data_IF_253195586979
#
_entry.id   IF_253195586979
#
_cell.length_a   1.000
_cell.length_b   1.000
_cell.length_c   1.000
_cell.angle_alpha   90.00
_cell.angle_beta   90.00
_cell.angle_gamma   90.00
#
_symmetry.space_group_name_H-M   'P 1'
#
loop_
_entity.id
_entity.type
_entity.pdbx_description
1 polymer ?
#
# COMPACT_ATOMS: atom_id res chain seq x y z
N UNK A 1 -8.02 11.72 26.71
CA UNK A 1 -8.14 12.24 25.55
C UNK A 1 -9.38 11.33 24.44
N UNK A 2 -10.55 11.93 23.58
CA UNK A 2 -11.52 10.42 23.14
C UNK A 2 -10.55 10.22 21.95
N UNK A 3 -10.08 8.72 22.18
CA UNK A 3 -9.73 8.05 20.96
C UNK A 3 -10.94 7.98 19.53
N UNK A 4 -10.04 8.45 18.57
CA UNK A 4 -10.40 8.63 17.39
C UNK A 4 -10.22 7.24 16.55
N UNK A 5 -11.44 6.74 15.95
CA UNK A 5 -10.74 5.57 14.78
C UNK A 5 -10.49 6.32 13.58
N UNK A 6 -9.66 6.20 13.11
CA UNK A 6 -8.95 6.57 11.76
C UNK A 6 -9.71 5.77 10.44
N UNK A 7 -10.27 6.18 9.24
CA UNK A 7 -10.76 5.72 8.53
C UNK A 7 -9.94 6.14 7.12
N UNK A 8 -9.51 4.96 6.36
CA UNK A 8 -8.91 5.12 5.57
C UNK A 8 -9.80 3.95 4.40
N UNK A 9 -9.67 4.95 2.72
CA UNK A 9 -10.70 4.08 2.19
C UNK A 9 -9.68 3.55 1.03
N UNK A 10 -9.27 2.58 1.59
CA UNK A 10 -8.73 1.49 0.37
C UNK A 10 -9.32 1.43 -1.12
N UNK A 11 -8.92 2.01 -2.35
CA UNK A 11 -9.66 1.95 -4.01
C UNK A 11 -8.46 0.73 -4.58
N UNK A 12 -9.16 0.30 -4.64
CA UNK A 12 -8.67 -1.86 -5.01
C UNK A 12 -9.39 -2.07 -6.11
N UNK A 13 -9.37 -2.38 -7.34
CA UNK A 13 -10.38 -2.05 -8.26
C UNK A 13 -11.54 -1.54 -8.47
N UNK A 14 -12.90 -2.00 -9.11
CA UNK A 14 -14.24 -1.81 -8.31
C UNK A 14 -14.75 -2.63 -7.09
N UNK A 15 -13.61 -2.55 -5.88
CA UNK A 15 -14.47 -3.36 -5.09
C UNK A 15 -12.93 -4.21 -4.36
N UNK A 16 -12.88 -4.32 -3.08
CA UNK A 16 -12.07 -5.79 -2.85
C UNK A 16 -12.39 -7.03 -3.36
N UNK A 17 -13.96 -7.31 -3.22
CA UNK A 17 -14.09 -8.99 -3.73
C UNK A 17 -13.78 -9.15 -5.24
N UNK A 18 -13.48 -10.16 -5.65
CA UNK A 18 -13.19 -10.36 -7.12
C UNK A 18 -14.22 -10.21 -8.09
N UNK A 19 -15.10 -10.73 -7.63
CA UNK A 19 -16.47 -10.36 -8.59
C UNK A 19 -17.24 -9.17 -7.89
N UNK A 20 -16.59 -8.04 -7.57
CA UNK A 20 -17.29 -6.78 -7.33
C UNK A 20 -17.61 -5.94 -8.81
N UNK A 21 -16.70 -6.00 -9.18
CA UNK A 21 -16.94 -5.46 -10.88
C UNK A 21 -17.77 -5.75 -11.65
N UNK A 22 -18.79 -6.53 -11.46
CA UNK A 22 -19.84 -7.87 -12.06
C UNK A 22 -21.22 -7.19 -11.32
N UNK A 23 -20.79 -6.81 -10.18
CA UNK A 23 -22.12 -6.51 -8.93
C UNK A 23 -23.34 -5.58 -10.21
N UNK A 24 -24.68 -5.64 -9.91
CA UNK A 24 -25.25 -4.19 -10.45
C UNK A 24 -24.90 -3.14 -10.36
N UNK A 25 -24.52 -2.68 -8.39
CA UNK A 25 -24.08 -1.37 -7.92
C UNK A 25 -23.11 -1.68 -8.30
N UNK A 26 -22.41 -2.25 -9.12
CA UNK A 26 -20.69 -1.87 -9.51
C UNK A 26 -20.35 -0.66 -10.06
N UNK A 27 -19.64 0.46 -10.14
CA UNK A 27 -19.29 1.63 -10.78
C UNK A 27 -19.62 1.40 -12.20
N UNK A 28 -20.43 2.05 -13.03
CA UNK A 28 -20.21 1.90 -14.55
C UNK A 28 -19.15 2.60 -14.93
N UNK A 29 -18.33 3.22 -14.50
CA UNK A 29 -16.72 3.60 -15.05
C UNK A 29 -15.72 2.65 -15.00
N UNK A 30 -14.77 2.39 -16.18
CA UNK A 30 -13.47 1.86 -16.28
C UNK A 30 -12.73 2.26 -15.08
N UNK A 31 -11.47 1.46 -14.91
CA UNK A 31 -10.52 2.02 -13.67
C UNK A 31 -9.59 2.88 -14.64
N UNK A 32 -9.55 2.92 -15.80
CA UNK A 32 -8.69 4.19 -16.45
C UNK A 32 -9.65 5.32 -16.68
N UNK A 33 -10.72 5.15 -16.13
CA UNK A 33 -11.93 6.89 -16.24
C UNK A 33 -11.21 7.59 -14.92
N UNK A 34 -10.90 8.85 -15.16
CA UNK A 34 -10.80 9.25 -14.22
C UNK A 34 -12.07 9.76 -13.18
N UNK A 35 -13.25 9.99 -13.61
CA UNK A 35 -14.45 9.56 -12.50
C UNK A 35 -14.69 9.04 -11.83
N UNK A 36 -14.05 7.67 -11.93
CA UNK A 36 -14.56 6.42 -10.72
C UNK A 36 -13.85 6.82 -9.16
N UNK A 37 -12.56 7.62 -10.10
CA UNK A 37 -11.83 7.92 -8.84
C UNK A 37 -12.06 9.54 -8.05
N UNK A 38 -12.59 10.45 -8.41
CA UNK A 38 -13.21 11.81 -8.34
C UNK A 38 -14.35 11.65 -7.53
N UNK A 39 -15.80 10.44 -8.08
CA UNK A 39 -16.45 10.25 -7.11
C UNK A 39 -16.78 9.62 -6.05
N UNK A 40 -15.48 8.80 -5.97
CA UNK A 40 -15.08 8.02 -4.43
C UNK A 40 -14.12 8.82 -3.68
N UNK A 41 -13.68 9.37 -3.81
CA UNK A 41 -12.87 10.62 -2.86
C UNK A 41 -13.74 11.89 -2.59
N UNK A 42 -14.65 12.41 -3.60
CA UNK A 42 -15.57 13.36 -2.88
C UNK A 42 -16.27 12.45 -1.96
N UNK A 43 -17.09 11.68 -2.18
CA UNK A 43 -17.87 10.72 -1.34
C UNK A 43 -17.11 10.07 0.14
N UNK A 44 -16.13 10.07 0.19
CA UNK A 44 -14.85 9.39 1.26
C UNK A 44 -14.81 11.06 2.42
N UNK A 45 -14.22 12.15 1.56
CA UNK A 45 -14.20 13.32 1.84
C UNK A 45 -15.54 13.67 2.77
N UNK A 46 -16.72 13.89 1.87
CA UNK A 46 -18.21 14.29 2.66
C UNK A 46 -18.28 13.48 3.81
N UNK A 47 -17.78 12.00 3.70
CA UNK A 47 -17.95 11.48 4.90
C UNK A 47 -17.33 11.20 5.71
N UNK A 48 -16.17 12.53 5.81
CA UNK A 48 -15.07 12.52 7.01
C UNK A 48 -14.55 11.08 7.06
N UNK A 49 -13.73 10.63 5.87
CA UNK A 49 -12.77 9.60 6.05
C UNK A 49 -11.27 10.52 5.78
N UNK A 50 -11.08 9.71 6.83
CA UNK A 50 -9.11 10.68 6.85
C UNK A 50 -7.96 10.70 5.64
N UNK A 51 -8.46 9.36 5.09
CA UNK A 51 -7.60 8.99 3.43
C UNK A 51 -7.93 8.39 2.78
N UNK A 52 -7.73 8.28 1.65
CA UNK A 52 -7.73 7.08 0.76
C UNK A 52 -6.74 6.85 0.02
N UNK A 53 -6.59 5.46 -0.15
CA UNK A 53 -5.27 4.84 -0.58
C UNK A 53 -5.01 4.12 -1.93
N UNK A 54 -3.95 4.45 -2.34
CA UNK A 54 -4.16 3.94 -4.24
C UNK A 54 -2.59 3.30 -4.24
N UNK A 55 -3.39 1.97 -4.68
CA UNK A 55 -2.26 0.55 -4.58
C UNK A 55 -1.71 1.15 -6.32
N UNK A 56 -0.05 0.26 -6.14
CA UNK A 56 0.20 0.38 -7.57
C UNK A 56 0.53 -1.53 -8.01
N UNK A 57 0.37 -1.55 -9.21
CA UNK A 57 0.85 -2.89 -9.91
C UNK A 57 1.73 -2.68 -11.10
N UNK A 58 2.74 -2.91 -11.04
CA UNK A 58 3.84 -3.26 -11.92
C UNK A 58 4.11 -4.26 -12.25
N UNK A 59 3.30 -5.03 -12.84
CA UNK A 59 2.69 -6.41 -13.73
C UNK A 59 1.40 -6.89 -13.65
N UNK A 60 0.82 -7.07 -14.82
CA UNK A 60 -0.48 -8.23 -15.11
C UNK A 60 -0.37 -9.09 -14.92
N UNK A 61 -1.11 -9.86 -14.03
CA UNK A 61 -1.46 -11.32 -13.83
C UNK A 61 -1.94 -11.77 -15.10
N UNK A 62 -1.85 -13.09 -15.01
CA UNK A 62 -2.62 -14.21 -16.08
C UNK A 62 -4.12 -13.95 -15.87
N UNK A 63 -4.68 -13.13 -14.44
CA UNK A 63 -6.20 -13.21 -14.21
C UNK A 63 -6.53 -11.83 -14.87
N UNK A 64 -6.02 -11.09 -15.85
CA UNK A 64 -6.75 -10.08 -16.41
C UNK A 64 -7.68 -9.78 -17.01
N UNK A 65 -7.87 -11.35 -18.24
CA UNK A 65 -8.90 -12.03 -18.51
C UNK A 65 -10.48 -11.53 -17.80
N UNK A 66 -10.27 -12.03 -16.19
CA UNK A 66 -11.27 -12.38 -15.65
C UNK A 66 -11.66 -11.02 -14.64
N UNK A 67 -10.37 -10.21 -14.09
CA UNK A 67 -10.22 -8.79 -13.77
C UNK A 67 -9.82 -8.15 -13.49
N UNK A 68 -10.32 -6.68 -13.40
CA UNK A 68 -10.20 -5.62 -13.92
C UNK A 68 -9.22 -5.04 -12.57
N UNK A 69 -8.20 -5.20 -13.36
CA UNK A 69 -6.82 -5.08 -13.10
C UNK A 69 -5.91 -3.69 -13.84
N UNK A 70 -6.03 -3.10 -15.11
CA UNK A 70 -5.83 -2.08 -15.45
C UNK A 70 -6.36 -0.72 -14.66
N UNK A 71 -5.56 -0.11 -13.71
CA UNK A 71 -5.22 1.02 -13.23
C UNK A 71 -4.50 2.00 -13.93
N UNK A 72 -4.58 3.27 -13.00
CA UNK A 72 -3.98 4.73 -13.67
C UNK A 72 -2.64 4.70 -12.24
N UNK A 73 -1.65 5.13 -12.77
CA UNK A 73 -0.57 5.33 -11.66
C UNK A 73 -0.83 5.99 -10.76
N UNK A 74 -0.62 5.73 -9.52
CA UNK A 74 -0.99 6.54 -7.86
C UNK A 74 -0.46 7.70 -8.59
N UNK A 75 0.57 7.81 -8.75
CA UNK A 75 1.73 9.46 -8.76
C UNK A 75 0.87 10.71 -9.64
N UNK A 76 0.18 10.01 -10.44
CA UNK A 76 -0.34 11.47 -11.44
C UNK A 76 -1.45 11.49 -10.85
N UNK A 77 -2.28 10.45 -10.61
CA UNK A 77 -3.64 9.99 -10.15
C UNK A 77 -3.59 10.80 -8.78
N UNK A 78 -2.50 10.65 -7.78
CA UNK A 78 -2.85 11.64 -6.82
C UNK A 78 -2.67 13.15 -6.89
N UNK A 79 -2.20 13.44 -8.01
CA UNK A 79 -1.66 14.94 -8.16
C UNK A 79 -3.11 15.49 -8.81
N UNK A 80 -4.02 14.81 -9.35
CA UNK A 80 -5.43 15.16 -9.98
C UNK A 80 -6.41 15.48 -8.61
N UNK A 81 -6.21 14.25 -7.77
CA UNK A 81 -7.46 13.89 -7.06
C UNK A 81 -6.89 15.57 -5.85
N UNK A 82 -5.46 15.56 -5.74
CA UNK A 82 -5.49 16.88 -4.49
C UNK A 82 -5.82 17.99 -5.14
N UNK A 83 -5.62 17.88 -6.72
CA UNK A 83 -6.75 19.09 -6.95
C UNK A 83 -8.32 19.51 -7.04
N UNK A 84 -8.98 18.12 -6.54
CA UNK A 84 -10.19 18.33 -6.47
C UNK A 84 -10.47 18.00 -5.25
N UNK A 85 -10.21 17.69 -4.32
CA UNK A 85 -10.57 17.50 -2.86
C UNK A 85 -9.65 18.75 -1.98
N UNK A 86 -9.94 19.02 -0.56
CA UNK A 86 -9.44 20.03 -0.16
C UNK A 86 -9.18 19.70 1.55
N UNK A 87 -10.12 18.23 1.99
CA UNK A 87 -9.13 17.76 3.56
C UNK A 87 -8.79 16.45 3.83
N UNK A 88 -9.41 15.60 2.23
CA UNK A 88 -9.25 13.98 2.72
C UNK A 88 -7.43 14.12 2.23
N UNK A 89 -6.88 13.34 3.16
CA UNK A 89 -5.33 12.84 2.97
C UNK A 89 -5.13 11.54 1.78
N UNK A 90 -4.56 12.08 0.87
CA UNK A 90 -4.02 10.83 -0.09
C UNK A 90 -2.76 9.78 -0.11
N UNK A 91 -3.38 8.91 -0.02
CA UNK A 91 -2.15 7.96 -0.24
C UNK A 91 -1.52 7.24 -0.92
N UNK A 92 -0.43 7.61 -1.71
CA UNK A 92 0.21 6.69 -3.05
C UNK A 92 1.33 6.04 -2.78
N UNK A 93 1.15 5.05 -3.83
CA UNK A 93 1.95 3.94 -3.76
C UNK A 93 3.22 4.11 -4.06
N UNK A 94 4.82 3.80 -4.35
CA UNK A 94 5.41 4.09 -4.88
C UNK A 94 6.71 3.22 -4.68
N UNK A 95 7.60 2.84 -5.42
CA UNK A 95 8.44 1.55 -4.81
C UNK A 95 9.70 2.11 -4.87
N UNK A 96 10.37 1.74 -3.60
CA UNK A 96 12.20 1.94 -3.54
C UNK A 96 12.98 1.21 -4.28
N UNK A 97 12.39 -0.47 -5.23
CA UNK A 97 13.47 -0.69 -5.87
C UNK A 97 13.63 0.01 -7.06
N UNK A 98 12.32 0.42 -7.50
CA UNK A 98 12.51 0.80 -9.43
C UNK A 98 11.99 2.38 -9.61
N UNK A 99 12.13 2.82 -8.41
CA UNK A 99 12.01 4.42 -8.88
C UNK A 99 13.57 5.24 -8.13
N UNK A 100 14.35 6.67 -8.86
CA UNK A 100 15.23 6.74 -8.05
C UNK A 100 15.03 7.79 -6.79
N UNK A 101 15.31 7.53 -5.97
CA UNK A 101 15.50 8.71 -4.41
C UNK A 101 14.68 10.26 -4.94
N UNK A 102 16.07 10.66 -5.58
CA UNK A 102 15.84 12.38 -6.01
C UNK A 102 14.25 12.11 -6.87
N UNK A 103 14.07 11.63 -7.92
CA UNK A 103 12.62 11.69 -8.53
C UNK A 103 11.44 11.57 -7.68
N UNK A 104 11.69 10.33 -6.44
CA UNK A 104 10.40 10.33 -5.89
C UNK A 104 10.51 11.53 -4.83
N UNK A 105 11.42 12.13 -4.46
CA UNK A 105 11.32 13.26 -3.56
C UNK A 105 10.61 14.31 -3.67
N UNK A 106 10.93 14.50 -4.91
CA UNK A 106 10.61 15.61 -5.78
C UNK A 106 9.13 15.61 -6.28
N UNK A 107 9.05 14.31 -6.99
CA UNK A 107 7.19 14.08 -7.01
C UNK A 107 6.71 14.60 -5.66
N UNK A 108 7.05 13.87 -4.69
CA UNK A 108 5.84 13.63 -3.54
C UNK A 108 5.96 15.38 -2.74
N UNK A 109 7.33 15.90 -2.92
CA UNK A 109 7.33 17.36 -2.82
C UNK A 109 6.53 18.36 -3.25
N UNK A 110 6.82 18.11 -4.65
CA UNK A 110 5.54 18.78 -5.59
C UNK A 110 4.09 18.72 -5.19
N UNK A 111 3.59 16.85 -4.81
CA UNK A 111 2.29 16.47 -4.35
C UNK A 111 1.74 17.34 -3.06
N UNK A 112 2.82 17.19 -2.16
CA UNK A 112 2.53 17.70 -0.59
C UNK A 112 2.15 19.47 -1.13
N UNK A 113 2.55 20.26 -1.89
CA UNK A 113 2.74 21.39 -2.31
C UNK A 113 1.43 21.54 -2.99
N UNK A 114 0.91 21.08 -3.92
CA UNK A 114 -0.33 20.71 -4.44
C UNK A 114 -1.57 20.50 -3.41
N UNK A 115 -1.25 19.50 -2.94
CA UNK A 115 -2.32 18.90 -1.98
C UNK A 115 -2.71 20.08 -0.68
N UNK A 116 -1.61 20.90 -0.71
CA UNK A 116 -1.77 21.92 0.95
C UNK A 116 -1.61 20.51 1.84
N UNK A 117 -0.38 20.09 1.90
CA UNK A 117 0.20 19.63 3.06
C UNK A 117 -1.09 17.96 3.35
N UNK A 118 -1.53 17.31 2.25
CA UNK A 118 -2.31 15.94 2.48
C UNK A 118 -1.94 14.94 1.88
N UNK A 119 -0.21 14.82 1.35
CA UNK A 119 0.01 13.53 0.57
C UNK A 119 0.56 12.54 1.56
N UNK A 120 0.31 11.28 1.50
CA UNK A 120 1.21 10.28 2.06
C UNK A 120 1.95 9.22 1.10
N UNK A 121 3.26 9.07 1.33
CA UNK A 121 3.87 7.94 0.48
C UNK A 121 3.53 6.50 0.93
N UNK A 122 2.52 5.23 0.54
CA UNK A 122 2.86 4.03 0.88
C UNK A 122 4.05 3.18 -0.03
N UNK A 123 5.04 2.98 1.10
CA UNK A 123 6.10 2.50 0.85
C UNK A 123 6.48 1.19 0.42
N UNK A 124 6.96 0.92 -0.97
CA UNK A 124 6.91 -0.70 -1.03
C UNK A 124 8.45 -0.78 -1.49
N UNK A 125 9.08 -2.19 -1.33
CA UNK A 125 9.74 -2.56 -2.02
C UNK A 125 9.45 -4.08 -3.13
N UNK A 126 8.64 -3.81 -3.38
CA UNK A 126 7.96 -4.60 -4.35
C UNK A 126 8.88 -5.91 -4.51
N UNK A 127 8.10 -6.80 -4.31
CA UNK A 127 8.61 -8.59 -4.30
C UNK A 127 8.15 -9.51 -5.15
N UNK A 128 7.59 -8.63 -6.47
CA UNK A 128 7.33 -9.46 -7.38
C UNK A 128 8.05 -9.46 -8.81
N UNK A 129 8.47 -11.07 -8.74
CA UNK A 129 9.45 -11.56 -9.87
C UNK A 129 9.13 -10.77 -11.55
N UNK A 130 7.62 -11.01 -11.67
CA UNK A 130 7.01 -10.43 -13.01
C UNK A 130 7.57 -8.81 -12.92
N UNK A 131 7.06 -7.76 -11.96
CA UNK A 131 7.54 -6.70 -12.01
C UNK A 131 8.97 -6.03 -12.41
N UNK A 132 10.00 -7.50 -11.78
CA UNK A 132 11.51 -6.86 -11.97
C UNK A 132 12.12 -6.99 -13.40
N UNK A 133 10.93 -7.77 -14.38
CA UNK A 133 11.35 -7.77 -15.77
C UNK A 133 10.87 -6.85 -16.33
N UNK A 134 9.94 -5.80 -16.01
CA UNK A 134 10.08 -4.63 -16.37
C UNK A 134 10.50 -3.91 -16.37
N UNK A 135 11.88 -3.55 -14.99
CA UNK A 135 12.69 -2.68 -15.05
C UNK A 135 14.41 -3.22 -14.93
N UNK A 136 14.29 -4.29 -15.90
CA UNK A 136 15.65 -4.75 -15.79
C UNK A 136 16.43 -5.73 -14.79
N UNK A 137 15.48 -5.73 -13.92
CA UNK A 137 15.96 -6.22 -12.37
C UNK A 137 15.54 -7.86 -12.63
N UNK A 138 16.52 -8.96 -13.29
CA UNK A 138 16.59 -10.15 -13.54
C UNK A 138 17.59 -10.94 -13.15
N UNK A 139 18.12 -11.77 -12.15
CA UNK A 139 16.50 -12.11 -11.13
C UNK A 139 16.59 -10.79 -9.84
N UNK A 140 15.57 -10.83 -9.52
CA UNK A 140 14.62 -10.02 -8.39
C UNK A 140 15.80 -10.09 -7.21
N UNK A 141 16.34 -8.95 -6.78
CA UNK A 141 17.01 -9.16 -5.56
C UNK A 141 16.17 -9.60 -4.02
N UNK A 142 16.95 -10.16 -3.49
CA UNK A 142 16.56 -11.04 -2.18
C UNK A 142 15.61 -10.34 -1.30
N UNK A 143 15.17 -10.64 0.03
CA UNK A 143 14.38 -9.63 0.54
C UNK A 143 14.69 -8.92 1.45
N UNK A 144 16.13 -9.33 2.22
CA UNK A 144 17.21 -8.55 2.79
C UNK A 144 18.06 -7.23 1.90
N UNK A 145 18.39 -7.61 0.85
CA UNK A 145 19.17 -6.94 0.40
C UNK A 145 18.11 -5.50 -0.20
N UNK A 146 16.75 -5.89 -0.24
CA UNK A 146 15.62 -5.20 -1.09
C UNK A 146 15.06 -4.09 -0.05
N UNK A 147 15.26 -4.59 1.31
CA UNK A 147 14.97 -3.44 2.43
C UNK A 147 16.05 -3.24 2.79
N UNK A 148 17.57 -3.52 2.78
CA UNK A 148 19.00 -2.59 2.98
C UNK A 148 18.62 -1.23 1.92
N UNK A 149 18.57 -1.88 1.21
CA UNK A 149 18.43 -0.79 -0.43
C UNK A 149 17.37 0.54 -0.58
N UNK A 150 16.22 0.21 0.16
CA UNK A 150 15.18 0.94 1.02
C UNK A 150 15.12 1.42 2.54
N UNK A 151 16.19 1.31 2.88
CA UNK A 151 16.60 1.89 4.20
C UNK A 151 17.81 3.44 3.93
N UNK A 152 18.39 2.81 2.87
CA UNK A 152 19.19 3.85 2.00
C UNK A 152 18.86 4.63 1.38
N UNK A 153 17.25 4.28 0.49
CA UNK A 153 16.65 4.99 0.12
C UNK A 153 15.95 6.32 1.15
N UNK A 154 15.54 5.85 2.09
CA UNK A 154 14.87 6.56 3.24
C UNK A 154 15.45 7.90 3.78
N UNK A 155 16.97 7.06 3.90
CA UNK A 155 18.07 8.41 4.25
C UNK A 155 17.84 9.24 3.43
N UNK A 156 18.69 9.60 2.15
CA UNK A 156 18.43 9.59 0.89
C UNK A 156 17.26 10.50 0.58
N UNK A 157 15.86 10.45 0.61
CA UNK A 157 14.53 11.19 0.31
C UNK A 157 14.26 11.91 1.47
N UNK A 158 14.90 11.42 3.04
CA UNK A 158 14.43 12.54 4.09
C UNK A 158 15.55 13.36 3.94
N UNK A 159 16.87 13.11 3.87
CA UNK A 159 17.64 14.19 3.34
C UNK A 159 16.97 15.04 2.47
N UNK A 160 16.82 14.84 1.13
CA UNK A 160 16.37 16.00 0.11
C UNK A 160 15.61 16.61 0.59
N UNK A 161 14.56 16.27 1.44
CA UNK A 161 12.96 17.05 1.73
C UNK A 161 13.43 17.97 2.87
N UNK A 162 14.65 17.36 3.61
CA UNK A 162 15.23 18.48 5.03
C UNK A 162 16.50 19.39 4.23
N UNK A 163 16.96 19.76 2.97
CA UNK A 163 18.16 20.34 2.38
C UNK A 163 17.43 21.63 1.97
N UNK A 164 16.36 21.95 2.48
CA UNK A 164 15.11 23.45 2.41
C UNK A 164 14.85 23.86 4.19
N UNK A 165 15.33 24.52 4.99
CA UNK A 165 15.00 24.83 5.79
C UNK A 165 13.41 25.61 5.86
N UNK A 166 12.70 25.59 6.99
CA UNK A 166 11.33 26.15 6.71
C UNK A 166 11.13 27.58 6.61
N UNK A 167 11.92 28.08 6.72
CA UNK A 167 12.17 29.57 6.93
C UNK A 167 13.18 30.17 5.28
N UNK A 168 13.94 28.80 4.64
CA UNK A 168 14.60 29.25 3.48
C UNK A 168 14.16 30.16 2.90
N UNK A 169 12.97 30.01 1.76
CA UNK A 169 12.07 31.39 1.09
C UNK A 169 11.40 32.48 1.92
N UNK A 170 11.95 33.47 1.32
CA UNK A 170 11.36 34.95 1.57
C UNK A 170 10.96 35.58 0.92
N UNK A 171 11.02 35.37 -0.18
CA UNK A 171 9.84 36.21 -1.97
C UNK A 171 10.21 37.25 -1.41
N UNK A 172 11.72 38.12 -0.44
CA UNK A 172 11.46 39.75 -0.81
C UNK A 172 11.64 40.58 -1.93
N UNK A 173 10.82 40.56 -2.18
CA UNK A 173 10.58 41.55 -4.06
C UNK A 173 11.28 42.96 -4.03
N UNK A 174 11.06 43.44 -3.06
CA UNK A 174 11.43 45.37 -2.50
C UNK A 174 13.07 44.75 -2.56
N UNK A 175 13.74 44.13 -1.85
CA UNK A 175 15.34 43.98 -2.00
C UNK A 175 15.70 42.72 -3.12
N UNK A 176 15.03 42.11 -3.59
CA UNK A 176 15.37 40.97 -4.96
C UNK A 176 15.83 40.35 -4.75
N UNK A 177 15.34 39.57 -3.29
CA UNK A 177 16.07 37.72 -2.23
C UNK A 177 15.00 37.30 -2.18
N UNK A 178 14.99 36.63 -2.77
CA UNK A 178 14.13 34.90 -2.96
C UNK A 178 14.34 34.44 -1.58
N UNK A 179 15.55 33.92 -1.41
CA UNK A 179 15.94 33.02 -0.51
C UNK A 179 16.99 33.12 0.56
N UNK A 180 16.91 32.81 1.71
CA UNK A 180 18.22 33.76 2.88
C UNK A 180 19.36 33.06 2.64
N UNK A 181 20.10 33.15 2.80
CA UNK A 181 21.78 32.36 2.54
C UNK A 181 21.69 31.47 3.41
N UNK A 182 22.64 30.30 2.78
CA UNK A 182 23.14 29.33 4.15
C UNK A 182 22.06 28.00 4.24
N UNK A 183 20.56 29.01 3.78
CA UNK A 183 18.97 27.99 4.33
C UNK A 183 19.10 26.91 3.39
N UNK A 184 19.74 26.43 2.26
CA UNK A 184 19.34 25.50 1.29
C UNK A 184 21.08 24.73 1.02
N UNK A 185 21.35 23.13 2.27
CA UNK A 185 22.06 22.69 1.61
C UNK A 185 22.14 21.65 1.05
N UNK A 186 23.02 21.20 0.20
CA UNK A 186 22.99 19.65 -0.42
C UNK A 186 23.06 18.96 0.41
N UNK A 187 22.88 17.21 0.65
CA UNK A 187 22.97 15.95 1.29
C UNK A 187 24.34 15.63 1.09
N UNK A 188 25.12 15.81 0.16
CA UNK A 188 26.17 14.98 -0.31
C UNK A 188 26.04 13.69 0.12
N UNK A 189 25.32 13.03 -0.09
CA UNK A 189 25.03 11.26 0.33
C UNK A 189 26.02 10.36 -0.76
N UNK A 190 26.73 9.59 -0.22
CA UNK A 190 27.37 9.02 -0.83
C UNK A 190 27.50 7.45 -0.02
N UNK A 191 26.56 6.67 -0.24
CA UNK A 191 26.27 5.52 0.35
C UNK A 191 26.01 4.17 -0.72
N UNK A 192 25.84 3.16 -0.11
CA UNK A 192 26.36 1.58 -1.24
C UNK A 192 25.08 1.56 -2.54
N UNK A 193 23.93 2.57 -2.33
CA UNK A 193 23.17 1.90 -3.54
C UNK A 193 22.71 3.24 -3.79
N UNK A 194 23.16 4.11 -2.98
CA UNK A 194 22.83 6.05 -3.92
C UNK A 194 24.09 6.83 -3.74
N UNK A 195 24.27 7.59 -4.50
CA UNK A 195 25.18 8.76 -4.76
C UNK A 195 24.10 9.84 -4.94
N UNK A 196 23.86 11.00 -3.85
CA UNK A 196 23.21 12.20 -4.72
C UNK A 196 23.82 13.48 -4.29
N UNK A 197 23.79 14.32 -4.43
CA UNK A 197 24.52 15.14 -3.84
C UNK A 197 23.36 16.23 -2.99
N UNK A 198 22.28 16.25 -4.15
CA UNK A 198 21.23 17.55 -3.54
C UNK A 198 21.64 18.96 -3.71
N UNK A 199 20.98 20.00 -3.12
CA UNK A 199 19.67 19.77 -2.36
C UNK A 199 18.39 19.28 -3.84
N UNK A 200 17.63 19.40 -2.90
CA UNK A 200 16.32 19.08 -3.53
C UNK A 200 15.55 20.32 -4.55
N UNK A 201 15.14 20.27 -5.54
CA UNK A 201 14.68 21.47 -6.30
C UNK A 201 13.22 22.01 -6.13
N UNK A 202 12.61 21.47 -5.32
CA UNK A 202 11.53 21.60 -4.80
C UNK A 202 11.89 21.91 -3.23
N UNK A 203 11.37 23.36 -2.90
CA UNK A 203 10.94 23.69 -1.65
C UNK A 203 10.36 22.95 -0.12
N UNK A 204 10.88 22.67 0.67
CA UNK A 204 10.13 22.41 1.99
C UNK A 204 8.67 22.09 1.97
N UNK A 205 7.77 21.01 1.76
CA UNK A 205 6.88 21.18 1.78
C UNK A 205 6.18 21.52 2.82
N UNK A 206 4.31 22.00 2.72
CA UNK A 206 3.72 22.35 3.95
C UNK A 206 3.69 21.48 5.07
N UNK A 207 3.65 20.25 4.75
CA UNK A 207 4.33 19.43 5.88
C UNK A 207 5.51 18.96 6.85
N UNK A 208 6.46 19.79 5.94
CA UNK A 208 7.62 19.56 6.08
C UNK A 208 8.45 17.77 5.27
N UNK A 209 7.80 17.05 5.26
CA UNK A 209 7.98 15.44 4.57
C UNK A 209 6.33 15.11 4.60
N UNK A 210 5.98 14.51 3.27
CA UNK A 210 5.19 13.70 3.46
C UNK A 210 4.86 12.50 4.42
N UNK A 211 3.88 12.25 4.77
CA UNK A 211 3.24 11.10 5.97
C UNK A 211 3.74 9.80 5.14
N UNK A 212 4.58 8.80 6.12
CA UNK A 212 5.44 8.16 5.73
C UNK A 212 4.34 6.22 5.93
N UNK A 213 3.82 5.71 4.86
CA UNK A 213 2.90 4.28 5.29
C UNK A 213 3.72 3.25 4.59
N UNK A 214 3.19 2.38 5.38
CA UNK A 214 3.88 1.14 4.84
C UNK A 214 3.14 -0.18 4.99
N UNK A 215 3.51 -1.42 5.13
CA UNK A 215 2.11 -2.80 4.69
C UNK A 215 3.13 -3.72 4.88
N UNK A 216 4.19 -3.96 5.36
CA UNK A 216 5.09 -5.01 5.58
C UNK A 216 4.56 -5.39 6.66
N UNK A 217 4.30 -7.22 6.08
CA UNK A 217 3.95 -8.00 7.79
C UNK A 217 5.26 -9.37 8.16
N UNK A 218 6.70 -9.29 7.26
CA UNK A 218 7.46 -10.60 7.03
C UNK A 218 8.80 -9.37 7.83
N UNK A 219 9.42 -10.45 8.50
CA UNK A 219 10.43 -9.98 10.19
C UNK A 219 10.99 -8.70 9.32
N UNK A 220 11.59 -8.65 8.24
CA UNK A 220 12.49 -7.09 7.59
C UNK A 220 11.40 -6.18 7.51
N UNK A 221 9.89 -6.69 7.26
CA UNK A 221 9.25 -5.60 6.80
C UNK A 221 8.66 -4.55 8.08
N UNK A 222 8.36 -4.88 9.22
CA UNK A 222 7.59 -5.06 10.48
C UNK A 222 9.02 -4.27 10.95
N UNK A 223 10.77 -4.13 11.23
CA UNK A 223 11.58 -3.31 11.71
C UNK A 223 11.72 -2.33 10.74
N UNK A 224 11.21 -2.56 9.53
CA UNK A 224 11.16 -1.27 8.81
C UNK A 224 10.55 -0.67 8.74
N UNK A 225 9.04 -0.69 9.21
CA UNK A 225 7.50 -0.43 9.68
C UNK A 225 8.04 0.43 10.88
N UNK A 226 8.40 -0.49 12.10
CA UNK A 226 8.98 0.51 12.69
C UNK A 226 10.07 1.41 12.71
N UNK A 227 11.01 1.37 11.73
CA UNK A 227 12.09 2.63 11.73
C UNK A 227 11.14 3.88 11.08
N UNK A 228 10.46 3.38 9.98
CA UNK A 228 10.29 4.57 9.32
C UNK A 228 8.91 4.89 8.99
N UNK A 229 7.58 3.76 9.55
CA UNK A 229 6.08 4.52 9.55
C UNK A 229 5.68 5.20 10.71
N UNK A 230 4.26 5.85 9.91
CA UNK A 230 3.91 6.15 10.81
C UNK A 230 2.46 6.06 10.52
N UNK A 231 1.98 5.09 9.60
CA UNK A 231 0.57 4.69 9.55
C UNK A 231 0.91 3.22 9.10
N UNK A 232 0.27 2.20 9.53
CA UNK A 232 0.92 1.09 9.05
C UNK A 232 0.11 -0.14 8.56
N UNK A 233 -0.33 -0.32 7.80
CA UNK A 233 -1.20 -1.08 7.00
C UNK A 233 -0.81 -2.33 7.31
N UNK A 234 -2.05 -3.54 8.16
CA UNK A 234 -2.04 -4.83 7.53
C UNK A 234 -3.16 -5.35 7.07
N UNK A 235 -2.62 -6.76 7.23
CA UNK A 235 -4.09 -7.77 6.21
C UNK A 235 -4.48 -9.01 7.33
N UNK A 236 -4.90 -8.65 8.47
CA UNK A 236 -5.01 -9.82 9.82
C UNK A 236 -6.44 -10.23 9.76
N UNK A 237 -6.92 -11.13 9.34
CA UNK A 237 -8.00 -11.69 9.96
C UNK A 237 -8.76 -12.32 11.38
N UNK A 238 -7.68 -12.61 12.07
CA UNK A 238 -8.11 -12.73 13.07
C UNK A 238 -7.85 -11.72 14.28
N UNK A 239 -8.57 -11.20 15.36
CA UNK A 239 -8.49 -10.43 16.16
C UNK A 239 -7.40 -10.42 17.31
N UNK A 240 -7.24 -11.69 17.67
CA UNK A 240 -6.08 -11.89 18.66
C UNK A 240 -4.68 -11.90 17.81
N UNK A 241 -4.21 -12.09 16.40
CA UNK A 241 -3.29 -11.68 15.77
C UNK A 241 -3.35 -10.64 15.02
N UNK A 242 -4.35 -9.55 14.80
CA UNK A 242 -4.42 -8.45 14.93
C UNK A 242 -3.78 -7.73 16.47
N UNK A 243 -4.07 -7.76 17.68
CA UNK A 243 -3.65 -7.41 18.94
C UNK A 243 -2.22 -7.65 18.84
N UNK A 244 -1.81 -8.70 18.62
CA UNK A 244 0.05 -9.47 18.52
C UNK A 244 0.37 -8.56 17.57
N UNK A 245 0.32 -8.27 16.34
CA UNK A 245 0.82 -7.37 15.58
C UNK A 245 0.65 -6.19 16.08
N UNK A 246 -0.02 -5.45 16.18
CA UNK A 246 -0.15 -4.06 17.00
C UNK A 246 0.76 -3.97 18.29
N UNK A 247 0.72 -4.60 19.39
CA UNK A 247 1.62 -5.13 20.09
C UNK A 247 3.38 -5.04 20.21
N UNK A 248 3.23 -5.77 19.05
CA UNK A 248 5.10 -5.95 18.04
C UNK A 248 5.79 -4.72 17.62
N UNK A 249 4.47 -4.39 16.77
CA UNK A 249 4.54 -3.13 16.28
C UNK A 249 4.94 -1.53 17.36
N UNK A 250 4.70 -1.61 17.88
CA UNK A 250 4.46 -0.68 18.83
C UNK A 250 5.52 -0.98 20.02
N UNK A 251 6.01 -2.22 19.98
CA UNK A 251 7.05 -2.72 20.99
C UNK A 251 8.17 -1.84 20.33
N UNK A 252 8.47 -2.16 19.32
CA UNK A 252 9.58 -1.98 18.02
C UNK A 252 9.74 -0.55 18.11
N UNK A 253 9.02 0.09 17.83
CA UNK A 253 8.87 1.70 17.83
C UNK A 253 8.89 2.15 19.10
N UNK A 254 8.86 1.62 20.03
CA UNK A 254 9.54 2.31 21.42
C UNK A 254 11.20 1.64 21.31
N UNK A 255 11.18 0.64 21.58
CA UNK A 255 12.87 0.28 21.30
C UNK A 255 13.67 0.91 20.86
N UNK A 256 13.32 1.28 19.18
CA UNK A 256 13.97 2.83 18.41
C UNK A 256 13.88 3.77 19.40
N UNK A 257 13.40 3.95 20.43
CA UNK A 257 13.53 5.75 21.01
C UNK A 257 12.07 6.56 20.00
N UNK A 258 11.39 5.91 19.08
CA UNK A 258 10.09 6.68 18.34
C UNK A 258 8.82 6.65 19.60
N UNK A 259 8.19 7.69 19.58
CA UNK A 259 6.78 7.69 20.13
C UNK A 259 5.50 7.09 19.82
N UNK A 260 5.32 5.70 20.22
CA UNK A 260 4.55 4.79 19.54
C UNK A 260 3.31 5.62 19.45
N UNK A 261 2.70 6.10 19.62
CA UNK A 261 1.65 7.29 19.60
C UNK A 261 1.13 8.06 18.36
N UNK A 262 2.30 8.27 17.92
CA UNK A 262 2.84 8.73 16.35
C UNK A 262 3.13 7.36 15.40
N UNK A 263 2.83 6.51 16.06
CA UNK A 263 2.56 4.97 14.78
C UNK A 263 1.26 4.33 14.60
N UNK A 264 0.03 4.48 13.49
CA UNK A 264 -1.27 4.71 14.00
C UNK A 264 -0.87 2.91 12.95
N UNK A 265 -1.76 1.90 13.73
CA UNK A 265 -2.06 0.57 13.10
C UNK A 265 -3.50 0.93 12.44
N UNK A 266 -3.54 0.31 11.00
CA UNK A 266 -4.52 0.32 10.30
C UNK A 266 -5.21 -0.90 9.62
N UNK A 267 -5.84 -1.97 10.52
CA UNK A 267 -6.00 -3.18 10.16
C UNK A 267 -7.32 -3.06 8.67
N UNK A 268 -6.77 -3.84 7.80
CA UNK A 268 -7.71 -3.86 6.53
C UNK A 268 -8.91 -4.73 6.80
N UNK A 269 -10.03 -4.12 6.20
CA UNK A 269 -11.63 -4.29 6.27
C UNK A 269 -12.54 -4.45 5.27
N UNK A 270 -12.87 -5.72 5.17
CA UNK A 270 -13.88 -5.73 3.71
C UNK A 270 -15.04 -5.88 3.94
N UNK A 271 -15.63 -5.09 4.48
CA UNK A 271 -16.94 -5.26 5.07
C UNK A 271 -18.39 -5.24 3.86
N UNK A 272 -19.29 -6.08 4.53
CA UNK A 272 -20.56 -5.73 3.00
C UNK A 272 -21.10 -5.21 4.01
N UNK A 273 -21.90 -3.86 3.19
CA UNK A 273 -22.79 -3.05 4.32
C UNK A 273 -23.83 -2.95 3.50
N UNK A 274 -25.35 -3.23 4.15
CA UNK A 274 -26.74 -2.73 3.96
C UNK A 274 -27.60 -2.14 5.35
N UNK A 275 -29.06 -2.23 4.46
CA UNK A 275 -29.29 -1.93 5.51
C UNK A 275 -30.03 -2.73 6.76
N UNK A 276 -29.59 -3.92 6.99
CA UNK A 276 -30.15 -5.38 7.38
C UNK A 276 -28.68 -6.32 7.62
N UNK A 277 -28.77 -6.73 8.51
CA UNK A 277 -28.13 -8.53 8.39
C UNK A 277 -28.38 -9.00 7.01
N UNK A 278 -29.34 -9.21 7.58
CA UNK A 278 -30.50 -10.23 5.91
C UNK A 278 -30.02 -9.77 4.59
N UNK A 279 -29.92 -8.22 4.19
CA UNK A 279 -29.31 -7.56 3.27
C UNK A 279 -28.22 -8.10 2.96
N UNK A 280 -27.58 -7.61 3.86
CA UNK A 280 -25.95 -8.08 3.64
C UNK A 280 -25.53 -9.09 3.29
N UNK A 281 -25.83 -10.35 4.38
CA UNK A 281 -26.19 -11.66 3.74
C UNK A 281 -26.45 -11.92 2.82
N UNK A 282 -27.53 -11.11 2.05
CA UNK A 282 -27.83 -11.70 0.84
C UNK A 282 -26.58 -10.89 -0.25
N UNK A 283 -26.48 -10.00 -0.28
CA UNK A 283 -24.96 -9.14 -1.07
C UNK A 283 -23.77 -9.61 -1.11
N UNK A 284 -23.69 -10.85 -0.01
CA UNK A 284 -22.27 -11.25 -0.21
C UNK A 284 -22.40 -12.39 -0.75
N UNK A 285 -23.91 -13.01 -0.25
CA UNK A 285 -24.01 -14.73 -1.16
C UNK A 285 -24.42 -13.97 -2.93
N UNK A 286 -24.75 -12.97 -3.19
CA UNK A 286 -24.73 -12.63 -4.93
C UNK A 286 -23.04 -12.20 -4.94
N UNK A 287 -22.59 -12.00 -4.63
CA UNK A 287 -20.83 -11.87 -4.82
C UNK A 287 -20.36 -13.20 -4.91
N UNK A 288 -20.52 -13.92 -4.04
CA UNK A 288 -19.86 -15.32 -3.94
C UNK A 288 -20.82 -15.96 -5.58
N UNK A 289 -21.61 -15.91 -5.59
CA UNK A 289 -22.08 -16.78 -6.95
C UNK A 289 -21.70 -16.18 -8.00
N UNK A 290 -21.60 -14.56 -7.98
CA UNK A 290 -20.72 -14.23 -9.42
C UNK A 290 -19.22 -14.30 -9.66
N UNK A 291 -18.39 -15.23 -8.17
CA UNK A 291 -16.97 -15.67 -8.32
C UNK A 291 -16.80 -16.23 -9.41
N UNK A 292 -16.05 -16.46 -9.90
CA UNK A 292 -15.08 -17.23 -11.20
C UNK A 292 -14.71 -18.41 -10.53
N UNK A 293 -14.78 -19.94 -9.75
CA UNK A 293 -14.27 -20.71 -9.40
C UNK A 293 -13.15 -21.08 -10.14
N UNK A 294 -13.49 -20.91 -11.67
CA UNK A 294 -11.47 -21.39 -12.25
C UNK A 294 -10.66 -20.06 -11.77
N UNK A 295 -11.19 -18.58 -12.10
CA UNK A 295 -10.10 -17.94 -11.36
C UNK A 295 -9.47 -17.64 -10.18
N UNK A 296 -10.49 -18.33 -8.88
CA UNK A 296 -10.34 -18.71 -7.77
C UNK A 296 -9.10 -19.73 -7.71
N UNK A 297 -9.42 -20.53 -8.45
CA UNK A 297 -8.35 -21.55 -8.52
C UNK A 297 -6.90 -21.24 -9.15
N UNK A 298 -7.07 -20.68 -10.18
CA UNK A 298 -5.50 -19.66 -10.74
C UNK A 298 -5.15 -18.82 -9.70
N UNK A 299 -5.89 -18.10 -9.08
CA UNK A 299 -4.96 -17.35 -7.88
C UNK A 299 -4.63 -18.05 -6.91
N UNK A 300 -5.15 -19.12 -6.59
CA UNK A 300 -4.72 -19.88 -5.20
C UNK A 300 -3.32 -20.63 -5.75
N UNK A 301 -3.37 -21.28 -7.05
CA UNK A 301 -2.25 -21.84 -7.91
C UNK A 301 -1.41 -20.85 -7.52
N UNK A 302 -1.27 -19.82 -7.80
CA UNK A 302 -0.34 -18.77 -8.52
C UNK A 302 0.52 -18.12 -6.78
N UNK A 303 -0.68 -18.02 -6.17
CA UNK A 303 -0.26 -17.72 -4.64
C UNK A 303 0.95 -18.57 -4.34
N UNK A 304 0.49 -19.97 -4.27
CA UNK A 304 1.34 -20.62 -3.81
C UNK A 304 2.68 -21.42 -4.67
N UNK A 305 3.09 -20.25 -5.75
CA UNK A 305 3.86 -20.64 -6.88
C UNK A 305 3.77 -21.69 -7.60
N UNK A 306 2.35 -21.58 -8.53
CA UNK A 306 1.95 -22.34 -9.69
C UNK A 306 2.02 -23.95 -9.20
N UNK A 307 0.86 -24.17 -7.59
CA UNK A 307 0.91 -25.74 -7.53
C UNK A 307 -0.67 -26.04 -8.61
N UNK A 308 -0.12 -27.28 -9.12
CA UNK A 308 -1.04 -27.78 -9.92
C UNK A 308 -2.80 -28.22 -8.56
N UNK A 309 -3.34 -27.61 -8.85
CA UNK A 309 -5.08 -27.19 -7.64
C UNK A 309 -5.78 -28.50 -8.41
N UNK A 310 -5.29 -28.91 -9.71
CA UNK A 310 -6.65 -29.63 -10.19
C UNK A 310 -6.55 -31.33 -9.58
N UNK A 311 -5.60 -31.77 -8.93
CA UNK A 311 -5.70 -32.71 -8.15
C UNK A 311 -6.49 -33.03 -6.59
N UNK A 312 -6.89 -31.66 -6.39
CA UNK A 312 -7.81 -31.75 -5.06
C UNK A 312 -9.10 -31.67 -5.51
N UNK A 313 -10.06 -32.60 -4.74
CA UNK A 313 -11.14 -32.52 -4.49
C UNK A 313 -11.84 -31.39 -3.96
N UNK A 314 -12.51 -30.51 -4.78
CA UNK A 314 -13.39 -29.30 -4.35
C UNK A 314 -14.05 -29.42 -3.28
N UNK A 315 -14.29 -30.69 -2.51
CA UNK A 315 -15.83 -30.79 -1.51
C UNK A 315 -15.06 -31.74 -0.68
N UNK A 316 -13.44 -32.23 -1.03
CA UNK A 316 -12.96 -33.13 0.32
C UNK A 316 -12.14 -31.77 1.20
N UNK A 317 -12.13 -32.15 2.83
CA UNK A 317 -11.14 -30.71 3.49
C UNK A 317 -9.91 -31.16 3.18
N UNK A 318 -9.44 -29.85 3.14
CA UNK A 318 -7.53 -29.79 3.06
C UNK A 318 -7.19 -30.40 3.96
N UNK A 319 -5.81 -30.40 4.03
CA UNK A 319 -4.55 -30.37 4.88
C UNK A 319 -3.33 -29.44 4.38
N UNK A 320 -2.94 -28.58 5.57
CA UNK A 320 -1.89 -27.67 5.38
C UNK A 320 -0.90 -28.32 4.86
N UNK A 321 -0.30 -29.47 4.99
CA UNK A 321 0.51 -30.42 4.67
C UNK A 321 0.33 -30.46 3.06
N UNK A 322 -0.84 -30.03 2.13
CA UNK A 322 -1.13 -30.48 0.70
C UNK A 322 0.27 -28.87 0.43
N UNK A 323 0.03 -27.94 0.90
CA UNK A 323 0.49 -26.62 0.22
C UNK A 323 1.77 -26.58 0.81
N UNK A 324 2.59 -25.88 -0.21
CA UNK A 324 3.79 -25.30 0.23
C UNK A 324 4.11 -24.46 1.12
N UNK A 325 5.47 -24.72 2.23
CA UNK A 325 5.76 -23.73 3.33
C UNK A 325 5.48 -22.00 3.27
N UNK A 326 4.71 -21.47 3.78
CA UNK A 326 4.39 -19.97 3.06
C UNK A 326 6.16 -19.41 2.74
N UNK A 327 7.46 -19.93 4.09
CA UNK A 327 8.38 -19.27 3.89
C UNK A 327 9.27 -19.29 2.83
N UNK A 328 9.25 -20.52 2.28
CA UNK A 328 9.88 -21.14 1.17
C UNK A 328 9.50 -20.54 -0.51
N UNK A 329 8.30 -19.66 -0.42
CA UNK A 329 7.92 -19.06 -1.19
C UNK A 329 8.43 -18.04 -1.95
N UNK A 330 8.62 -17.43 -2.70
CA UNK A 330 9.43 -16.48 -3.58
C UNK A 330 8.34 -15.42 -3.33
N UNK A 331 8.49 -14.16 -3.45
CA UNK A 331 7.12 -12.88 -3.03
C UNK A 331 7.09 -12.52 -1.68
N UNK A 332 5.35 -12.51 -1.66
CA UNK A 332 5.01 -11.70 -0.40
C UNK A 332 4.35 -13.55 0.26
N UNK A 333 5.16 -13.66 1.14
CA UNK A 333 4.49 -14.67 2.58
C UNK A 333 3.29 -14.64 3.40
N UNK A 334 3.08 -13.09 3.08
CA UNK A 334 1.89 -13.10 4.37
C UNK A 334 0.54 -13.74 3.55
N UNK A 335 0.19 -13.44 2.08
CA UNK A 335 -1.52 -14.12 2.12
C UNK A 335 -1.14 -15.75 2.04
N UNK A 336 -0.24 -16.53 1.34
CA UNK A 336 0.08 -17.84 1.87
C UNK A 336 0.01 -18.36 3.28
N UNK A 337 0.38 -17.51 3.96
CA UNK A 337 0.80 -17.90 5.90
C UNK A 337 -0.49 -17.65 6.15
N UNK A 338 -1.70 -16.68 6.01
CA UNK A 338 -3.13 -16.76 6.24
C UNK A 338 -3.99 -17.75 5.73
N UNK A 339 -3.73 -17.94 4.65
CA UNK A 339 -4.52 -19.27 3.87
C UNK A 339 -3.97 -20.63 4.53
N UNK A 340 -2.90 -20.46 4.86
CA UNK A 340 -2.36 -22.07 5.80
C UNK A 340 -3.03 -22.03 6.78
N UNK A 341 -2.68 -21.23 7.92
CA UNK A 341 -3.31 -20.80 9.14
C UNK A 341 -5.01 -21.35 8.95
N UNK A 342 -5.65 -20.79 8.39
CA UNK A 342 -6.90 -20.64 7.75
C UNK A 342 -7.33 -22.46 7.74
N UNK A 343 -6.51 -23.38 6.59
CA UNK A 343 -6.91 -24.46 6.48
C UNK A 343 -6.60 -25.13 7.65
N UNK A 344 -5.25 -24.92 8.62
CA UNK A 344 -4.78 -25.51 9.53
C UNK A 344 -5.94 -25.70 10.93
N UNK A 345 -6.45 -23.97 10.63
CA UNK A 345 -8.02 -23.63 11.93
C UNK A 345 -9.07 -24.79 11.49
N UNK A 346 -9.32 -24.42 10.40
CA UNK A 346 -10.93 -24.94 9.88
C UNK A 346 -11.31 -25.79 9.18
N UNK A 347 -9.95 -26.20 8.77
CA UNK A 347 -9.93 -27.53 7.45
C UNK A 347 -11.06 -27.25 6.45
N UNK A 348 -11.57 -26.10 5.84
CA UNK A 348 -12.49 -25.55 4.84
C UNK A 348 -12.06 -26.91 3.45
N UNK A 349 -13.16 -26.97 2.79
CA UNK A 349 -12.76 -27.67 1.40
C UNK A 349 -12.16 -26.74 0.68
N UNK A 350 -11.88 -27.06 -0.78
CA UNK A 350 -11.49 -26.15 -1.89
C UNK A 350 -12.14 -24.99 -2.44
N UNK A 351 -13.80 -25.56 -1.76
CA UNK A 351 -14.46 -24.61 -2.77
C UNK A 351 -15.11 -24.06 -1.62
N UNK A 352 -15.01 -24.02 0.00
CA UNK A 352 -15.32 -23.19 1.12
C UNK A 352 -13.96 -21.96 0.55
N UNK A 353 -12.55 -22.55 0.80
CA UNK A 353 -11.69 -21.90 0.79
C UNK A 353 -12.11 -20.40 -0.33
N UNK A 354 -12.19 -21.06 -1.49
CA UNK A 354 -12.44 -19.86 -2.81
C UNK A 354 -13.82 -18.87 -2.50
N UNK A 355 -14.46 -19.39 -1.14
CA UNK A 355 -15.82 -18.52 -1.07
C UNK A 355 -15.20 -17.17 0.30
N UNK A 356 -13.81 -17.46 0.90
CA UNK A 356 -13.40 -17.36 1.87
C UNK A 356 -12.45 -15.73 1.08
#
# INVERSE_FOLDING_TARGET
MKRHVHLNLFIHSRGHHEAAWRHRAASPYLLTDFRYYEELAQKAEVAAFDSIFLSDILSLGTDIEYTPRAVLDPIPLAGALAAITKKIGIISTASTTYVEPYNLARQFASLDHISNGRIAWNIVTTASAAAAKNFSENPQAGIEERYERADEFMTVVKGLWDSWAADAVVDDRANGQYTLPGRIQPIDHDGSYYHVTGPLTVPRGPQGRPVLVQAGSSEPGRAFAAKHGEAIFTAVLEKTAAQDFYRDIKSRVTALGRNPDQCVIMPGLSPVIASSDNEARRYAQELDELASQAVGLERLSATFGGIDLSQFDLDAPLAAEDFPEPATLQGSVSRPTLIVDLIRNERPTLRQLLSK
#
